data_IF_192536256575
#
_entry.id   IF_192536256575
#
_cell.length_a   1.000
_cell.length_b   1.000
_cell.length_c   1.000
_cell.angle_alpha   90.00
_cell.angle_beta   90.00
_cell.angle_gamma   90.00
#
_symmetry.space_group_name_H-M   'P 1'
#
loop_
_entity.id
_entity.type
_entity.pdbx_description
1 polymer ?
#
# COMPACT_ATOMS: atom_id res chain seq x y z
N UNK A 1 -10.60 19.80 -22.06
CA UNK A 1 -11.80 19.27 -21.93
C UNK A 1 -11.96 19.04 -20.36
N UNK A 2 -13.35 19.46 -19.67
CA UNK A 2 -14.08 19.37 -18.51
C UNK A 2 -14.38 18.05 -18.75
N UNK A 3 -13.97 16.60 -18.15
CA UNK A 3 -14.44 15.44 -17.81
C UNK A 3 -14.62 15.39 -16.81
N UNK A 4 -16.61 15.59 -16.40
CA UNK A 4 -16.98 15.03 -15.79
C UNK A 4 -16.73 13.81 -14.75
N UNK A 5 -16.19 13.81 -13.34
CA UNK A 5 -16.11 12.38 -12.52
C UNK A 5 -17.41 12.16 -12.12
N UNK A 6 -17.96 11.03 -12.22
CA UNK A 6 -19.29 10.32 -12.15
C UNK A 6 -18.88 10.16 -10.52
N UNK A 7 -19.70 10.52 -9.17
CA UNK A 7 -19.96 9.92 -8.08
C UNK A 7 -20.60 8.80 -8.24
N UNK A 8 -20.21 7.62 -7.12
CA UNK A 8 -20.53 6.42 -7.45
C UNK A 8 -21.05 6.12 -5.63
N UNK A 9 -20.97 6.91 -4.72
CA UNK A 9 -21.10 7.09 -4.00
C UNK A 9 -20.70 7.98 -2.73
N UNK A 10 -20.64 7.36 -1.16
CA UNK A 10 -20.65 8.63 -0.42
C UNK A 10 -20.23 7.87 0.97
N UNK A 11 -19.26 8.66 1.84
CA UNK A 11 -19.03 8.24 2.91
C UNK A 11 -20.06 8.67 4.05
N UNK A 12 -20.68 7.79 4.96
CA UNK A 12 -21.75 7.59 6.28
C UNK A 12 -21.14 7.21 7.07
N UNK A 13 -20.89 8.50 7.74
CA UNK A 13 -20.19 8.25 9.26
C UNK A 13 -20.32 9.59 10.39
N UNK A 14 -19.99 9.41 11.76
CA UNK A 14 -20.29 10.62 12.47
C UNK A 14 -19.25 11.99 12.52
N UNK A 15 -18.33 11.48 11.99
CA UNK A 15 -17.16 11.82 11.53
C UNK A 15 -16.91 13.43 10.55
N UNK A 16 -17.45 14.44 11.19
CA UNK A 16 -17.87 15.58 10.91
C UNK A 16 -16.60 16.65 10.19
N UNK A 17 -16.59 17.36 9.02
CA UNK A 17 -15.51 17.87 8.81
C UNK A 17 -14.95 19.04 9.54
N UNK A 18 -13.67 18.88 9.92
CA UNK A 18 -12.43 19.22 10.44
C UNK A 18 -12.43 19.09 12.48
N UNK A 19 -13.54 18.06 11.95
CA UNK A 19 -13.08 16.73 13.07
C UNK A 19 -11.58 16.43 13.18
N UNK A 20 -10.73 16.12 14.22
CA UNK A 20 -9.72 14.86 14.09
C UNK A 20 -9.80 14.05 13.84
N UNK A 21 -9.56 13.40 12.87
CA UNK A 21 -9.54 12.01 12.82
C UNK A 21 -8.12 11.38 13.12
N UNK A 22 -8.51 10.09 13.46
CA UNK A 22 -7.15 9.47 14.55
C UNK A 22 -6.51 8.87 13.55
N UNK A 23 -5.28 8.43 14.19
CA UNK A 23 -4.06 8.04 12.91
C UNK A 23 -4.47 7.16 12.55
N UNK A 24 -4.92 6.12 13.25
CA UNK A 24 -5.42 4.97 12.47
C UNK A 24 -6.79 4.69 11.51
N UNK A 25 -7.23 6.06 11.60
CA UNK A 25 -8.21 6.19 10.54
C UNK A 25 -9.81 5.71 12.15
N UNK A 26 -10.90 5.81 10.98
CA UNK A 26 -12.29 5.20 12.03
C UNK A 26 -12.71 4.21 11.20
N UNK A 27 -13.97 3.05 11.91
CA UNK A 27 -14.81 1.92 11.31
C UNK A 27 -16.17 3.28 11.12
N UNK A 28 -16.40 2.99 9.48
CA UNK A 28 -17.82 3.55 8.86
C UNK A 28 -18.02 3.07 7.84
N UNK A 29 -18.59 3.79 7.05
CA UNK A 29 -19.62 3.11 6.10
C UNK A 29 -19.46 3.53 4.61
N UNK A 30 -19.53 3.19 3.52
CA UNK A 30 -19.67 3.66 2.37
C UNK A 30 -20.92 2.99 1.36
N UNK A 31 -21.42 4.08 1.27
CA UNK A 31 -22.69 4.10 0.94
C UNK A 31 -22.83 3.95 -0.82
N UNK A 32 -22.55 2.97 -1.05
CA UNK A 32 -22.47 3.02 -3.44
C UNK A 32 -24.20 3.48 -3.59
N UNK A 33 -24.44 4.40 -4.58
CA UNK A 33 -25.19 4.56 -5.33
C UNK A 33 -25.97 3.15 -5.94
N UNK A 34 -27.30 3.28 -6.09
CA UNK A 34 -27.94 1.98 -6.42
C UNK A 34 -27.92 1.47 -7.66
N UNK A 35 -27.61 2.78 -8.91
CA UNK A 35 -27.24 2.24 -10.12
C UNK A 35 -25.90 2.07 -10.50
N UNK A 36 -24.73 2.04 -9.20
CA UNK A 36 -23.65 1.26 -9.42
C UNK A 36 -23.62 -0.11 -8.70
N UNK A 37 -24.56 -0.42 -7.90
CA UNK A 37 -24.04 -1.81 -7.39
C UNK A 37 -24.24 -2.84 -7.79
N UNK A 38 -24.37 -2.83 -9.01
CA UNK A 38 -23.86 -4.05 -9.49
C UNK A 38 -22.39 -4.09 -9.65
N UNK A 39 -21.67 -2.93 -9.82
CA UNK A 39 -20.49 -3.43 -9.59
C UNK A 39 -19.13 -4.23 -8.83
N UNK A 40 -20.02 -4.16 -7.58
CA UNK A 40 -19.89 -4.23 -6.16
C UNK A 40 -19.78 -5.94 -5.90
N UNK A 41 -20.01 -6.75 -7.09
CA UNK A 41 -20.18 -8.46 -7.14
C UNK A 41 -19.15 -8.76 -7.17
N UNK A 42 -18.84 -9.45 -5.76
CA UNK A 42 -17.64 -10.50 -5.63
C UNK A 42 -16.76 -9.47 -4.55
N UNK A 43 -17.23 -8.66 -4.23
CA UNK A 43 -16.45 -7.59 -3.57
C UNK A 43 -15.92 -7.77 -2.47
N UNK A 44 -16.49 -9.15 -1.33
CA UNK A 44 -16.49 -9.44 -0.23
C UNK A 44 -14.94 -10.37 0.12
N UNK A 45 -15.09 -10.78 -1.39
CA UNK A 45 -13.38 -11.66 -1.71
C UNK A 45 -12.28 -11.00 -1.40
N UNK A 46 -12.25 -9.80 -1.04
CA UNK A 46 -11.29 -8.79 -0.40
C UNK A 46 -11.08 -8.83 0.74
N UNK A 47 -10.28 -8.72 1.49
CA UNK A 47 -10.13 -7.78 2.49
C UNK A 47 -9.71 -6.71 2.95
N UNK A 48 -9.48 -6.21 1.92
CA UNK A 48 -8.90 -4.73 1.51
C UNK A 48 -9.14 -3.72 0.63
N UNK A 49 -9.72 -2.66 0.43
CA UNK A 49 -10.07 -1.72 -0.48
C UNK A 49 -9.29 -0.38 -0.60
N UNK A 50 -9.14 -0.16 -1.77
CA UNK A 50 -8.27 1.24 -2.07
C UNK A 50 -9.69 2.13 -2.51
N UNK A 51 -9.80 2.88 -1.75
CA UNK A 51 -10.47 3.77 -1.82
C UNK A 51 -10.30 5.62 -2.92
N UNK A 52 -10.98 5.42 -3.51
CA UNK A 52 -10.99 7.27 -4.55
C UNK A 52 -11.69 8.05 -4.22
N UNK A 53 -11.30 9.29 -3.24
CA UNK A 53 -12.28 10.34 -3.26
C UNK A 53 -12.35 11.65 -3.84
N UNK A 54 -13.21 12.65 -3.14
CA UNK A 54 -12.94 13.79 -3.89
C UNK A 54 -13.40 14.86 -2.67
N UNK A 55 -11.90 15.82 -2.36
CA UNK A 55 -12.23 16.11 -0.86
C UNK A 55 -13.25 18.14 -1.75
N UNK A 56 -13.02 18.15 -3.05
CA UNK A 56 -13.53 19.62 -3.36
C UNK A 56 -13.96 19.70 -4.94
N UNK A 57 -13.53 21.00 -5.08
CA UNK A 57 -14.21 21.33 -6.85
C UNK A 57 -12.95 20.82 -7.37
N UNK A 58 -12.02 20.85 -8.21
CA UNK A 58 -11.08 21.00 -9.21
C UNK A 58 -11.30 22.45 -9.60
N UNK A 59 -10.05 23.21 -8.67
CA UNK A 59 -9.97 24.80 -9.17
C UNK A 59 -8.13 24.97 -8.91
N UNK A 60 -8.05 26.53 -9.43
CA UNK A 60 -6.83 26.99 -9.43
C UNK A 60 -5.92 26.97 -7.59
N UNK A 61 -6.01 26.00 -7.10
CA UNK A 61 -5.06 25.82 -6.18
C UNK A 61 -3.66 26.12 -5.85
N UNK A 62 -3.02 26.32 -4.81
CA UNK A 62 -1.92 26.53 -4.63
C UNK A 62 -0.74 25.58 -5.29
N UNK A 63 0.03 25.83 -5.51
CA UNK A 63 0.92 24.47 -5.87
C UNK A 63 1.81 24.10 -5.14
N UNK A 64 1.51 25.15 -3.90
CA UNK A 64 3.39 24.83 -2.65
C UNK A 64 2.71 25.66 -1.57
N UNK A 65 2.70 24.46 -0.99
CA UNK A 65 1.53 24.49 1.04
C UNK A 65 3.18 24.54 1.87
N UNK A 66 2.55 25.19 2.95
CA UNK A 66 3.46 24.61 4.42
C UNK A 66 2.95 22.80 4.38
N UNK A 67 3.75 21.80 4.78
CA UNK A 67 3.24 20.78 4.88
C UNK A 67 2.22 20.58 5.79
N UNK A 68 1.27 20.22 6.29
CA UNK A 68 0.60 20.16 7.67
C UNK A 68 -0.14 21.15 8.21
N UNK A 69 -0.27 22.61 7.28
CA UNK A 69 0.36 23.86 7.66
C UNK A 69 1.17 24.57 8.93
N UNK A 70 2.05 23.50 8.70
CA UNK A 70 2.98 24.52 9.77
C UNK A 70 4.03 24.91 9.11
N UNK A 71 4.14 26.27 9.34
CA UNK A 71 4.93 27.41 8.95
C UNK A 71 5.72 27.63 9.13
N UNK A 72 6.85 26.54 10.18
CA UNK A 72 8.04 26.14 10.92
C UNK A 72 8.97 25.45 9.98
N UNK A 73 7.83 24.70 8.80
CA UNK A 73 8.15 23.79 7.38
C UNK A 73 8.93 24.34 6.56
N UNK A 74 9.55 24.17 5.54
CA UNK A 74 10.19 24.89 4.22
C UNK A 74 8.17 24.44 3.17
N UNK A 75 8.31 25.60 2.42
CA UNK A 75 7.15 25.73 1.32
C UNK A 75 7.92 24.60 0.91
N UNK A 76 6.81 23.46 0.57
CA UNK A 76 6.84 22.36 -0.17
C UNK A 76 5.98 21.99 -1.65
N UNK A 77 5.97 21.62 -2.54
CA UNK A 77 5.16 21.21 -3.62
C UNK A 77 4.29 20.23 -3.18
N UNK A 78 3.06 20.39 -3.51
CA UNK A 78 2.02 19.87 -3.53
C UNK A 78 1.90 18.14 -3.61
N UNK A 79 2.82 17.70 -5.16
CA UNK A 79 2.91 16.92 -5.64
C UNK A 79 3.92 16.03 -5.01
N UNK A 80 4.85 16.22 -3.98
CA UNK A 80 5.58 15.81 -3.14
C UNK A 80 4.89 15.78 -1.78
N UNK A 81 3.12 15.98 -1.33
CA UNK A 81 3.18 15.98 0.07
C UNK A 81 1.35 15.18 -0.77
N UNK A 82 0.80 14.72 0.39
CA UNK A 82 -0.33 14.34 0.26
C UNK A 82 -1.36 15.30 0.93
N UNK A 83 -1.17 16.67 0.35
CA UNK A 83 -1.85 17.44 0.97
C UNK A 83 -3.53 17.92 0.34
N UNK A 84 -4.31 18.11 0.64
CA UNK A 84 -5.86 18.33 -0.02
C UNK A 84 -5.76 19.32 -1.17
N UNK A 85 -4.94 20.42 -0.57
CA UNK A 85 -4.71 21.67 -1.26
C UNK A 85 -4.22 21.26 -2.74
N UNK A 86 -4.77 21.01 -3.95
CA UNK A 86 -4.55 20.25 -5.47
C UNK A 86 -5.21 20.58 -6.20
N UNK A 87 -4.92 20.60 -7.46
CA UNK A 87 -5.54 21.01 -8.89
C UNK A 87 -6.52 20.02 -8.62
N UNK A 88 -6.47 18.96 -9.00
CA UNK A 88 -7.36 17.77 -8.36
C UNK A 88 -7.73 17.24 -7.22
N UNK A 89 -8.39 17.33 -6.33
CA UNK A 89 -8.11 17.23 -4.79
C UNK A 89 -9.03 15.69 -4.47
N UNK A 90 -8.12 14.91 -5.43
CA UNK A 90 -8.46 13.64 -5.52
C UNK A 90 -8.26 12.74 -4.42
N UNK A 91 -8.15 12.09 -3.50
CA UNK A 91 -8.06 11.49 -2.03
C UNK A 91 -7.72 9.77 -2.63
N UNK A 92 -7.01 9.75 -2.19
CA UNK A 92 -6.71 7.86 -2.29
C UNK A 92 -6.02 7.30 -0.77
N UNK A 93 -7.12 6.45 -0.07
CA UNK A 93 -7.32 5.90 1.35
C UNK A 93 -7.23 4.10 1.01
N UNK A 94 -6.70 3.45 1.56
CA UNK A 94 -6.83 1.87 2.05
C UNK A 94 -7.81 1.16 3.35
N UNK A 95 -8.51 0.77 3.18
CA UNK A 95 -9.17 0.94 4.16
C UNK A 95 -9.42 -1.22 4.25
N UNK A 96 -9.85 -1.56 5.23
CA UNK A 96 -10.05 -3.22 5.52
C UNK A 96 -11.28 -3.10 5.34
N UNK A 97 -12.15 -3.97 4.46
CA UNK A 97 -13.85 -4.25 4.18
C UNK A 97 -14.28 -5.32 5.55
N UNK A 98 -14.61 -4.92 6.14
CA UNK A 98 -15.72 -5.66 7.32
C UNK A 98 -16.23 -6.14 6.76
N UNK A 99 -17.52 -5.88 6.07
CA UNK A 99 -19.13 -6.81 5.76
C UNK A 99 -19.66 -5.83 4.61
N UNK A 100 -20.42 -6.49 3.29
CA UNK A 100 -20.90 -6.26 2.43
C UNK A 100 -22.54 -6.22 2.89
N UNK A 101 -23.50 -5.63 2.45
CA UNK A 101 -25.16 -5.57 3.15
C UNK A 101 -25.12 -4.31 2.10
N UNK A 102 -25.61 -5.48 0.87
CA UNK A 102 -26.38 -4.60 -0.70
C UNK A 102 -25.79 -3.48 -0.77
N UNK A 103 -26.01 -2.47 -1.22
CA UNK A 103 -24.83 -1.25 -1.68
C UNK A 103 -23.59 -0.66 -0.41
N UNK A 104 -24.20 -1.39 0.65
CA UNK A 104 -23.25 -0.58 2.26
C UNK A 104 -22.12 -1.10 2.06
N UNK A 105 -21.39 -0.75 2.22
CA UNK A 105 -19.63 -1.62 3.08
C UNK A 105 -19.42 -0.87 4.27
N UNK A 106 -19.31 -2.02 4.96
CA UNK A 106 -18.77 -1.50 6.27
C UNK A 106 -17.16 -1.60 6.41
N UNK A 107 -16.51 -0.74 6.70
CA UNK A 107 -14.98 -0.48 6.31
C UNK A 107 -14.47 0.03 8.08
N UNK A 108 -12.86 -0.21 8.13
CA UNK A 108 -12.45 0.38 8.78
C UNK A 108 -11.15 0.77 8.41
N UNK A 109 -10.66 1.85 9.30
CA UNK A 109 -9.61 2.69 8.76
C UNK A 109 -9.93 3.90 7.53
N UNK A 110 -10.70 4.41 7.65
CA UNK A 110 -11.58 5.69 7.19
C UNK A 110 -10.59 6.77 7.71
N UNK A 111 -9.86 7.48 6.62
CA UNK A 111 -9.63 8.87 6.72
C UNK A 111 -9.86 9.86 6.10
N UNK A 112 -11.31 9.71 6.17
CA UNK A 112 -12.29 10.74 5.35
C UNK A 112 -13.01 11.13 5.89
N UNK A 113 -13.81 12.22 5.65
CA UNK A 113 -14.96 13.10 6.58
C UNK A 113 -16.67 12.32 6.00
N UNK A 114 -17.53 12.41 6.54
CA UNK A 114 -19.11 12.30 6.23
C UNK A 114 -19.01 13.12 5.20
N UNK A 115 -20.02 12.41 4.05
CA UNK A 115 -20.63 12.73 2.84
C UNK A 115 -19.48 13.32 2.12
N UNK A 116 -18.14 12.53 2.31
CA UNK A 116 -16.99 12.59 1.33
C UNK A 116 -17.46 12.13 0.06
N UNK A 117 -17.66 11.71 -1.10
CA UNK A 117 -17.88 12.18 -2.47
C UNK A 117 -16.51 10.17 -2.59
N UNK A 118 -17.40 9.47 -3.17
CA UNK A 118 -16.45 8.26 -3.73
C UNK A 118 -16.65 8.30 -5.19
N UNK A 119 -15.57 8.49 -6.26
CA UNK A 119 -15.60 8.41 -7.45
C UNK A 119 -14.99 6.93 -7.88
N UNK A 120 -14.22 5.92 -6.51
CA UNK A 120 -14.13 4.71 -7.32
C UNK A 120 -13.42 3.63 -6.13
N UNK A 121 -13.60 2.41 -6.50
CA UNK A 121 -13.26 1.80 -5.55
C UNK A 121 -12.63 0.41 -6.19
N UNK A 122 -11.30 -0.24 -5.26
CA UNK A 122 -10.75 -1.01 -6.16
C UNK A 122 -10.30 -2.00 -4.88
N UNK A 123 -10.46 -3.69 -5.55
CA UNK A 123 -9.66 -4.48 -4.84
C UNK A 123 -8.11 -3.70 -4.39
N UNK A 124 -7.61 -3.78 -2.93
CA UNK A 124 -6.27 -3.63 -2.88
C UNK A 124 -5.48 -5.07 -3.27
N UNK A 125 -4.53 -5.03 -4.26
CA UNK A 125 -3.34 -5.74 -4.30
C UNK A 125 -1.99 -5.51 -3.65
N UNK A 126 -1.50 -6.28 -2.88
CA UNK A 126 -0.38 -6.21 -2.00
C UNK A 126 0.73 -5.88 -3.08
N UNK A 127 0.89 -6.83 -4.25
CA UNK A 127 1.44 -7.03 -5.42
C UNK A 127 1.87 -5.72 -6.38
N UNK A 128 0.28 -5.06 -6.33
CA UNK A 128 0.50 -3.59 -7.03
C UNK A 128 1.34 -2.28 -6.17
N UNK A 129 0.87 -2.78 -4.53
CA UNK A 129 0.96 -1.43 -3.84
C UNK A 129 1.92 -1.36 -2.76
N UNK A 130 2.31 -2.44 -2.09
CA UNK A 130 3.57 -2.45 -1.11
C UNK A 130 4.82 -2.43 -1.87
N UNK A 131 5.41 -1.11 -1.80
CA UNK A 131 7.03 -1.25 -2.36
C UNK A 131 7.94 -0.95 -0.39
N UNK A 132 8.18 -2.28 -0.03
CA UNK A 132 8.62 -1.98 1.48
C UNK A 132 10.33 -1.53 1.27
N UNK A 133 10.71 -0.82 0.45
CA UNK A 133 11.82 -0.24 0.02
C UNK A 133 11.47 1.42 -0.40
N UNK A 134 10.21 1.69 -0.54
CA UNK A 134 9.73 2.88 -0.82
C UNK A 134 9.53 4.22 0.48
N UNK A 135 10.05 5.12 0.30
CA UNK A 135 10.42 6.22 0.94
C UNK A 135 10.40 7.58 1.16
N UNK A 136 9.68 7.96 1.92
CA UNK A 136 9.04 9.68 1.14
C UNK A 136 10.77 10.03 1.21
N UNK A 137 12.12 10.34 1.76
CA UNK A 137 12.96 10.78 1.39
C UNK A 137 14.15 10.11 0.69
N UNK A 138 14.05 10.83 -0.81
CA UNK A 138 15.09 9.72 -1.49
C UNK A 138 16.76 9.23 -1.17
N UNK A 139 17.07 9.87 0.53
CA UNK A 139 17.99 9.65 1.46
C UNK A 139 17.50 8.98 2.41
N UNK A 140 16.86 7.86 2.66
CA UNK A 140 16.15 7.02 3.38
C UNK A 140 16.99 6.63 4.18
N UNK A 141 16.88 6.64 5.54
CA UNK A 141 17.01 5.91 6.66
C UNK A 141 17.88 4.27 6.57
N UNK A 142 16.95 3.39 5.76
CA UNK A 142 16.88 1.99 5.67
C UNK A 142 18.55 2.02 5.13
N UNK A 143 18.97 2.77 4.30
CA UNK A 143 20.45 2.58 3.81
C UNK A 143 21.54 3.55 4.62
N UNK A 144 20.90 4.16 5.35
CA UNK A 144 21.96 4.45 6.76
C UNK A 144 21.56 3.93 7.91
N UNK A 145 20.84 2.60 8.43
CA UNK A 145 20.76 1.64 8.92
C UNK A 145 21.87 0.66 9.11
N UNK A 146 22.05 0.60 10.63
CA UNK A 146 23.13 -0.80 10.87
C UNK A 146 22.33 -1.77 9.64
N UNK A 147 23.42 -3.27 10.28
CA UNK A 147 22.71 -4.21 9.40
C UNK A 147 21.49 -4.91 9.96
N UNK A 148 21.86 -5.17 11.31
CA UNK A 148 21.27 -5.23 12.70
C UNK A 148 20.10 -4.31 12.97
N UNK A 149 19.88 -3.20 12.44
CA UNK A 149 18.71 -2.21 12.84
C UNK A 149 17.53 -2.16 11.66
N UNK A 150 18.43 -2.85 9.96
CA UNK A 150 17.41 -3.25 9.15
C UNK A 150 17.06 -4.65 8.91
N UNK A 151 17.48 -6.07 9.67
CA UNK A 151 17.45 -7.09 10.21
C UNK A 151 16.07 -6.93 11.15
N UNK A 152 16.23 -5.91 12.49
CA UNK A 152 14.74 -6.29 12.82
C UNK A 152 13.44 -5.63 12.30
N UNK A 153 13.60 -4.70 11.22
CA UNK A 153 13.11 -3.75 10.72
C UNK A 153 12.25 -5.27 9.81
N UNK A 154 12.79 -6.11 9.23
CA UNK A 154 12.54 -7.42 8.65
C UNK A 154 11.60 -8.18 8.84
N UNK A 155 12.50 -8.69 10.38
CA UNK A 155 12.17 -9.49 11.08
C UNK A 155 10.35 -8.96 11.89
N UNK A 156 10.09 -7.43 11.94
CA UNK A 156 8.98 -7.36 12.55
C UNK A 156 7.77 -7.24 11.32
N UNK A 157 8.43 -6.84 10.45
CA UNK A 157 7.69 -7.23 8.80
C UNK A 157 6.52 -8.39 8.72
N UNK A 158 7.64 -9.27 8.85
CA UNK A 158 7.45 -10.74 8.38
C UNK A 158 6.53 -11.28 10.26
N UNK A 159 6.98 -11.13 10.73
CA UNK A 159 6.06 -11.39 11.56
C UNK A 159 4.85 -10.43 12.12
N UNK A 160 4.56 -9.95 11.42
CA UNK A 160 3.63 -8.91 11.37
C UNK A 160 2.28 -9.55 10.24
N UNK A 161 3.35 -9.96 8.94
CA UNK A 161 2.48 -9.97 7.91
C UNK A 161 2.47 -11.56 8.01
N UNK A 162 2.79 -12.79 8.33
CA UNK A 162 3.05 -14.04 8.80
C UNK A 162 2.14 -14.74 9.88
N UNK A 163 2.06 -13.70 11.21
CA UNK A 163 2.10 -14.04 12.53
C UNK A 163 3.01 -14.45 13.34
N UNK A 164 3.95 -15.27 12.92
CA UNK A 164 5.26 -15.43 13.28
C UNK A 164 6.09 -15.61 12.48
N UNK A 165 7.40 -15.98 13.38
CA UNK A 165 8.92 -16.11 12.24
C UNK A 165 9.41 -16.87 12.78
N UNK A 166 9.63 -17.86 11.09
CA UNK A 166 10.49 -19.01 11.25
C UNK A 166 11.60 -19.18 10.68
N UNK A 167 12.63 -19.59 11.65
CA UNK A 167 14.09 -19.78 10.89
C UNK A 167 14.22 -19.63 9.59
N UNK A 168 13.28 -20.44 8.43
CA UNK A 168 13.15 -19.86 7.05
C UNK A 168 13.22 -18.68 6.68
N UNK A 169 12.28 -17.92 7.61
CA UNK A 169 12.20 -16.56 7.36
C UNK A 169 12.96 -15.37 7.94
N UNK A 170 13.78 -16.33 8.49
CA UNK A 170 15.24 -15.36 9.12
C UNK A 170 16.21 -15.59 7.76
N UNK A 171 16.49 -16.94 7.88
CA UNK A 171 17.04 -16.73 6.58
C UNK A 171 16.80 -16.19 5.11
N UNK A 172 15.76 -16.17 4.80
CA UNK A 172 15.23 -14.96 3.86
C UNK A 172 15.74 -13.84 4.04
N UNK A 173 15.29 -13.10 5.10
CA UNK A 173 16.10 -12.10 5.67
C UNK A 173 17.39 -11.84 5.09
N UNK A 174 18.06 -12.93 6.01
CA UNK A 174 19.60 -12.56 5.84
C UNK A 174 20.07 -12.42 4.05
N UNK A 175 19.66 -13.09 3.28
CA UNK A 175 19.99 -13.19 2.09
C UNK A 175 19.61 -11.90 1.33
N UNK A 176 18.67 -10.79 1.60
CA UNK A 176 17.86 -9.80 1.15
C UNK A 176 19.18 -8.96 1.64
N UNK A 177 19.47 -9.09 2.74
CA UNK A 177 20.47 -8.42 3.81
C UNK A 177 21.51 -7.73 2.89
N UNK A 178 22.30 -9.08 2.57
CA UNK A 178 23.23 -9.26 1.55
C UNK A 178 23.29 -8.53 0.24
N UNK A 179 21.72 -9.11 -0.26
CA UNK A 179 21.54 -8.46 -1.39
C UNK A 179 21.56 -6.68 -1.62
N UNK A 180 21.17 -6.15 -0.99
CA UNK A 180 20.86 -4.80 -0.30
C UNK A 180 22.47 -3.95 0.24
N UNK A 181 23.00 -5.06 0.89
CA UNK A 181 24.64 -4.29 1.16
C UNK A 181 25.20 -4.27 0.24
N UNK A 182 25.74 -5.07 -1.13
CA UNK A 182 25.56 -4.58 -2.69
C UNK A 182 25.25 -4.14 -3.68
N UNK A 183 24.17 -3.21 -2.73
CA UNK A 183 23.36 -2.11 -3.51
C UNK A 183 22.06 -2.93 -4.86
N UNK A 184 22.00 -4.32 -4.46
CA UNK A 184 21.02 -4.73 -5.26
C UNK A 184 19.65 -4.05 -5.37
N UNK A 185 18.70 -3.76 -6.41
CA UNK A 185 17.80 -3.27 -6.36
C UNK A 185 16.61 -4.76 -6.27
N UNK A 186 15.68 -4.92 -5.18
CA UNK A 186 15.56 -6.07 -5.08
C UNK A 186 14.02 -6.14 -5.93
N UNK A 187 13.13 -4.89 -5.92
CA UNK A 187 11.74 -5.08 -6.33
C UNK A 187 11.94 -4.51 -8.08
N UNK A 188 13.37 -3.96 -8.57
CA UNK A 188 12.89 -4.02 -9.88
C UNK A 188 12.36 -5.10 -10.80
N UNK A 189 11.82 -4.76 -11.77
CA UNK A 189 11.02 -5.76 -13.08
C UNK A 189 12.04 -6.64 -13.29
N UNK A 190 13.12 -6.22 -13.67
CA UNK A 190 14.29 -6.66 -14.04
C UNK A 190 15.33 -7.87 -13.37
N UNK A 191 15.04 -7.80 -12.13
CA UNK A 191 15.56 -8.30 -11.26
C UNK A 191 14.10 -9.74 -10.63
N UNK A 192 15.09 -11.15 -11.73
CA UNK A 192 14.31 -12.19 -11.52
C UNK A 192 15.00 -13.37 -10.10
N UNK A 193 14.37 -14.20 -9.33
CA UNK A 193 14.92 -14.91 -8.68
C UNK A 193 14.30 -16.25 -8.56
N UNK A 194 15.71 -17.85 -8.62
CA UNK A 194 15.06 -18.46 -8.24
C UNK A 194 15.31 -19.12 -6.59
N UNK A 195 13.82 -19.73 -6.32
CA UNK A 195 13.82 -19.80 -4.86
C UNK A 195 13.95 -21.36 -4.44
N UNK A 196 14.68 -21.59 -4.29
CA UNK A 196 14.94 -23.09 -3.72
C UNK A 196 14.46 -23.56 -2.20
N UNK A 197 13.59 -24.07 -1.30
CA UNK A 197 13.63 -24.08 0.04
C UNK A 197 12.06 -24.28 0.50
N UNK A 198 11.76 -24.47 1.84
CA UNK A 198 10.55 -24.63 2.40
C UNK A 198 9.31 -23.46 2.01
N UNK A 199 8.09 -24.26 1.83
CA UNK A 199 6.85 -22.98 1.59
C UNK A 199 7.17 -21.66 2.48
N UNK A 200 7.55 -21.45 3.76
CA UNK A 200 8.22 -20.27 4.28
C UNK A 200 8.87 -19.63 4.17
N UNK A 201 9.98 -20.43 3.89
CA UNK A 201 11.26 -20.10 2.74
C UNK A 201 10.18 -18.70 1.82
N UNK A 202 9.94 -19.17 0.96
CA UNK A 202 9.26 -18.85 -0.41
C UNK A 202 8.31 -17.61 -0.01
N UNK A 203 7.35 -18.04 1.53
CA UNK A 203 6.31 -16.87 1.67
C UNK A 203 7.25 -15.56 1.97
N UNK A 204 8.34 -15.90 2.96
CA UNK A 204 9.42 -14.74 2.99
C UNK A 204 9.86 -14.07 2.19
N UNK A 205 10.28 -14.90 1.21
CA UNK A 205 10.92 -14.18 -0.48
C UNK A 205 10.12 -13.63 -1.03
N UNK A 206 8.42 -14.23 -0.80
CA UNK A 206 7.76 -13.44 -2.09
C UNK A 206 7.31 -12.40 -1.25
N UNK A 207 7.18 -11.81 0.15
CA UNK A 207 6.81 -10.87 1.02
C UNK A 207 8.30 -9.63 1.33
N UNK A 208 9.26 -10.04 0.74
CA UNK A 208 10.67 -9.17 1.00
C UNK A 208 10.60 -8.58 -0.68
N UNK A 209 10.53 -9.64 -1.25
CA UNK A 209 11.19 -9.19 -3.23
C UNK A 209 10.11 -8.63 -3.38
N UNK A 210 8.77 -9.00 -3.21
CA UNK A 210 7.47 -8.60 -4.01
C UNK A 210 7.43 -9.27 -5.06
N UNK A 211 7.75 -10.19 -5.62
CA UNK A 211 8.11 -10.52 -6.73
C UNK A 211 6.94 -12.28 -6.20
N UNK A 212 5.95 -11.92 -7.39
CA UNK A 212 4.96 -13.20 -7.04
C UNK A 212 5.23 -14.53 -8.09
N UNK A 213 4.32 -15.68 -7.60
CA UNK A 213 4.67 -17.11 -8.18
C UNK A 213 4.50 -17.21 -9.45
N UNK A 214 3.21 -16.13 -10.24
CA UNK A 214 2.62 -15.59 -11.30
C UNK A 214 3.38 -14.92 -12.44
N UNK A 215 4.32 -13.88 -11.60
CA UNK A 215 5.38 -13.36 -12.35
C UNK A 215 6.12 -14.02 -12.73
N UNK A 216 7.15 -13.74 -13.59
CA UNK A 216 8.43 -14.03 -14.80
C UNK A 216 9.54 -13.50 -13.64
N UNK A 217 8.85 -13.10 -12.80
CA UNK A 217 9.95 -12.92 -11.58
C UNK A 217 10.38 -13.62 -10.40
N UNK A 218 9.98 -14.87 -10.57
CA UNK A 218 9.94 -16.25 -9.38
C UNK A 218 9.72 -16.92 -9.91
N UNK A 219 10.84 -18.05 -9.60
CA UNK A 219 11.18 -19.50 -10.27
C UNK A 219 11.29 -20.12 -8.47
N UNK A 220 9.97 -21.21 -8.76
CA UNK A 220 10.50 -21.67 -7.09
C UNK A 220 10.38 -23.24 -7.03
N UNK A 221 11.19 -23.95 -6.21
CA UNK A 221 11.50 -25.43 -6.24
C UNK A 221 11.63 -25.92 -4.79
N UNK A 222 10.33 -27.16 -4.35
CA UNK A 222 10.64 -27.24 -3.03
C UNK A 222 11.77 -28.19 -2.90
N UNK A 223 12.78 -27.61 -1.65
CA UNK A 223 13.76 -28.48 -1.54
C UNK A 223 13.56 -28.01 0.55
N UNK A 224 14.56 -29.60 0.70
CA UNK A 224 14.98 -29.24 2.71
C UNK A 224 16.23 -28.08 2.33
N UNK A 225 16.72 -27.66 1.82
CA UNK A 225 17.65 -26.52 1.72
C UNK A 225 17.26 -25.05 1.17
N UNK A 226 17.09 -24.18 2.11
CA UNK A 226 16.65 -23.08 1.35
C UNK A 226 17.95 -22.39 0.58
N UNK A 227 17.70 -21.54 -0.20
CA UNK A 227 18.56 -20.95 -1.28
C UNK A 227 17.93 -19.67 -2.10
N UNK A 228 18.55 -18.98 -2.58
CA UNK A 228 17.72 -17.96 -3.24
C UNK A 228 19.41 -17.15 -4.09
N UNK A 229 18.61 -17.48 -5.15
CA UNK A 229 19.45 -16.65 -6.41
C UNK A 229 18.79 -15.82 -7.53
N UNK A 230 20.00 -14.38 -8.07
CA UNK A 230 18.96 -13.75 -9.10
C UNK A 230 19.80 -14.27 -10.42
N UNK A 231 18.51 -14.52 -10.94
CA UNK A 231 19.12 -15.13 -12.46
C UNK A 231 18.22 -13.96 -13.44
N UNK A 232 18.98 -14.06 -14.10
CA UNK A 232 19.18 -13.23 -15.87
C UNK A 232 17.91 -12.99 -16.37
N UNK A 233 17.55 -11.79 -16.43
CA UNK A 233 16.10 -11.86 -17.52
C UNK A 233 16.43 -12.75 -18.52
N UNK A 234 15.37 -13.27 -19.47
CA UNK A 234 15.19 -14.05 -20.70
C UNK A 234 15.19 -12.47 -21.57
N UNK A 235 15.81 -12.74 -22.13
CA UNK A 235 15.73 -11.56 -23.46
C UNK A 235 14.71 -11.21 -24.13
#
# INVERSE_FOLDING_TARGET
MNEFFKVIGRVVSNLKKGSKIPPDGYSGEIHVFEEFEAGLRGIENNSFLVLVALFGTPSDKPLLVYPRGDFSQPLTGVFSLRSPVRPNPIALDTVELIKREQNILKVSGLDFYDETPILDIKSYSPFNEIILSATQEKSFIFTKLSVEERRELLIGFIKKSLGNISQDSIEAIEFFLELINKNTVIRSKKTRYKVKGSLKFLEAVVLISGATIHSDRLEYEFDKCNKLEIIPSPL
#
